data_IF_741364591247
#
_entry.id   IF_741364591247
#
_cell.length_a   1.000
_cell.length_b   1.000
_cell.length_c   1.000
_cell.angle_alpha   90.00
_cell.angle_beta   90.00
_cell.angle_gamma   90.00
#
_symmetry.space_group_name_H-M   'P 1'
#
loop_
_entity.id
_entity.type
_entity.pdbx_description
1 polymer ?
#
# COMPACT_ATOMS: atom_id res chain seq x y z
N UNK A 1 -4.07 4.45 24.22
CA UNK A 1 -3.14 4.14 24.76
C UNK A 1 -1.83 3.54 23.72
N UNK A 2 -1.04 4.46 23.59
CA UNK A 2 0.19 4.64 23.19
C UNK A 2 1.33 3.32 22.97
N UNK A 3 1.28 2.38 21.81
CA UNK A 3 2.33 1.47 22.22
C UNK A 3 3.92 2.34 21.53
N UNK A 4 4.46 2.31 22.42
CA UNK A 4 6.01 2.34 22.28
C UNK A 4 6.59 1.57 21.52
N UNK A 5 6.16 0.97 19.90
CA UNK A 5 6.71 0.51 18.99
C UNK A 5 8.18 1.16 18.66
N UNK A 6 9.17 0.30 18.69
CA UNK A 6 10.25 1.23 19.03
C UNK A 6 10.86 1.29 17.47
N UNK A 7 11.55 1.82 17.24
CA UNK A 7 11.25 2.06 15.75
C UNK A 7 12.31 1.52 15.20
N UNK A 8 12.25 0.86 13.97
CA UNK A 8 12.98 -0.69 12.98
C UNK A 8 14.22 0.20 13.30
N UNK A 9 15.03 -0.37 13.16
CA UNK A 9 16.76 -0.80 13.03
C UNK A 9 17.32 0.29 11.71
N UNK A 10 16.57 -0.08 11.02
CA UNK A 10 16.68 0.77 9.84
C UNK A 10 16.10 2.51 10.08
N UNK A 11 15.21 2.87 10.35
CA UNK A 11 15.49 4.38 10.96
C UNK A 11 16.15 4.74 12.05
N UNK A 12 16.75 4.05 12.74
CA UNK A 12 17.75 3.99 13.40
C UNK A 12 18.81 4.47 13.05
N UNK A 13 19.29 3.91 11.97
CA UNK A 13 20.54 3.44 11.68
C UNK A 13 20.54 5.25 10.18
N UNK A 14 19.52 5.44 9.99
CA UNK A 14 19.01 6.35 8.94
C UNK A 14 19.09 8.11 9.88
N UNK A 15 18.42 7.65 11.17
CA UNK A 15 18.54 8.87 11.78
C UNK A 15 19.60 8.86 12.06
N UNK A 16 20.75 8.38 12.70
CA UNK A 16 21.65 8.46 13.26
C UNK A 16 22.80 9.20 12.25
N UNK A 17 22.78 8.86 10.85
CA UNK A 17 23.84 9.39 9.68
C UNK A 17 22.77 10.77 9.19
N UNK A 18 21.99 10.69 9.17
CA UNK A 18 21.75 12.60 8.86
C UNK A 18 21.84 13.04 10.32
N UNK A 19 22.01 12.84 11.71
CA UNK A 19 22.25 13.52 12.73
C UNK A 19 23.74 13.94 12.83
N UNK A 20 24.41 12.43 12.58
CA UNK A 20 25.94 12.61 12.41
C UNK A 20 26.44 14.03 10.93
N UNK A 21 25.50 13.73 9.94
CA UNK A 21 25.97 14.82 8.75
C UNK A 21 25.55 15.99 9.01
N UNK A 22 24.15 16.44 10.35
CA UNK A 22 24.12 17.72 10.92
C UNK A 22 25.11 18.59 11.84
N UNK A 23 25.43 17.66 12.69
CA UNK A 23 25.82 17.96 14.02
C UNK A 23 27.63 17.38 13.44
N UNK A 24 27.80 16.79 13.23
CA UNK A 24 28.49 15.92 13.41
C UNK A 24 29.32 14.64 13.99
N UNK A 25 30.44 13.99 14.10
CA UNK A 25 30.12 12.31 14.79
C UNK A 25 29.84 12.82 16.38
N UNK A 26 29.91 13.65 17.24
CA UNK A 26 30.02 14.35 18.86
C UNK A 26 28.66 14.55 19.09
N UNK A 27 27.73 15.15 17.73
CA UNK A 27 26.31 15.14 17.88
C UNK A 27 26.32 16.36 18.90
N UNK A 28 27.02 17.45 19.16
CA UNK A 28 27.47 18.51 19.98
C UNK A 28 26.22 19.37 19.68
N UNK A 29 25.33 19.71 20.50
CA UNK A 29 24.35 20.30 20.29
C UNK A 29 23.21 20.38 19.76
N UNK A 30 23.27 18.85 19.66
CA UNK A 30 22.13 18.79 19.12
C UNK A 30 20.30 19.01 20.50
N UNK A 31 19.21 19.41 19.93
CA UNK A 31 18.39 19.51 20.65
C UNK A 31 17.42 18.09 20.78
N UNK A 32 17.87 17.20 20.06
CA UNK A 32 16.47 15.95 19.62
C UNK A 32 17.26 15.00 19.68
N UNK A 33 16.74 13.80 19.97
CA UNK A 33 17.51 12.33 19.97
C UNK A 33 17.24 11.97 18.84
N UNK A 34 18.20 10.46 18.82
CA UNK A 34 18.21 9.72 18.12
C UNK A 34 16.57 9.00 17.57
N UNK A 35 16.42 8.62 18.59
CA UNK A 35 14.89 7.62 18.96
C UNK A 35 13.60 8.62 18.30
N UNK A 36 13.69 10.07 18.83
CA UNK A 36 12.90 10.82 18.23
C UNK A 36 12.63 10.91 16.35
N UNK A 37 14.03 11.40 16.15
CA UNK A 37 14.39 11.43 14.41
C UNK A 37 13.63 9.56 13.68
N UNK A 38 14.29 9.17 14.35
CA UNK A 38 14.27 7.53 14.27
C UNK A 38 12.43 7.16 14.08
N UNK A 39 11.57 7.54 15.42
CA UNK A 39 10.22 7.80 15.18
C UNK A 39 9.44 8.26 13.47
N UNK A 40 10.03 9.71 13.50
CA UNK A 40 9.31 9.97 12.11
C UNK A 40 9.76 9.49 11.06
N UNK A 41 10.92 8.84 10.81
CA UNK A 41 11.45 8.05 9.57
C UNK A 41 10.17 6.50 9.75
N UNK A 42 10.67 6.23 10.74
CA UNK A 42 9.71 4.97 10.71
C UNK A 42 8.08 5.18 10.48
N UNK A 43 7.49 6.05 11.18
CA UNK A 43 6.27 6.50 10.74
C UNK A 43 6.04 6.84 9.27
N UNK A 44 7.11 7.82 8.64
CA UNK A 44 7.09 7.98 7.23
C UNK A 44 7.07 6.94 6.15
N UNK A 45 8.01 5.66 6.72
CA UNK A 45 8.28 4.76 6.00
C UNK A 45 7.48 3.55 5.94
N UNK A 46 6.79 3.75 7.20
CA UNK A 46 5.89 2.99 7.40
C UNK A 46 4.13 2.84 6.59
N UNK A 47 3.64 4.52 6.80
CA UNK A 47 2.95 4.81 5.74
C UNK A 47 3.19 4.35 4.11
N UNK A 48 4.43 4.44 4.40
CA UNK A 48 4.31 4.33 2.38
C UNK A 48 4.92 2.54 2.23
N UNK A 49 4.91 1.83 3.43
CA UNK A 49 4.53 0.54 3.32
C UNK A 49 3.24 -0.45 3.50
N UNK A 50 2.64 0.30 4.15
CA UNK A 50 1.15 0.12 3.94
C UNK A 50 0.32 0.55 2.66
N UNK A 51 0.86 1.72 1.70
CA UNK A 51 0.05 2.03 0.73
C UNK A 51 0.70 1.08 -0.55
N UNK A 52 1.89 0.26 -0.33
CA UNK A 52 2.10 -0.22 -1.27
C UNK A 52 1.54 -1.80 -1.28
N UNK A 53 1.75 -2.30 0.00
CA UNK A 53 1.13 -3.33 0.62
C UNK A 53 -0.35 -3.55 0.24
N UNK A 54 -0.98 -2.54 0.49
CA UNK A 54 -2.34 -2.09 -0.42
C UNK A 54 -2.58 -2.02 -2.08
N UNK A 55 -1.92 -1.68 -2.62
CA UNK A 55 -2.07 -1.62 -4.29
C UNK A 55 -1.14 -2.96 -4.54
N UNK A 56 -0.88 -3.74 -3.72
CA UNK A 56 -0.09 -5.26 -4.51
C UNK A 56 -2.02 -6.17 -3.85
N UNK A 57 -2.43 -5.89 -2.74
CA UNK A 57 -3.41 -6.71 -2.26
C UNK A 57 -4.78 -6.40 -3.10
N UNK A 58 -4.67 -5.27 -3.70
CA UNK A 58 -5.54 -4.70 -4.99
C UNK A 58 -5.23 -5.45 -6.09
N UNK A 59 -3.98 -5.27 -6.54
CA UNK A 59 -3.42 -6.32 -7.51
C UNK A 59 -4.12 -7.94 -8.19
N UNK A 60 -3.35 -8.43 -6.28
CA UNK A 60 -3.68 -10.00 -6.36
C UNK A 60 -4.96 -9.77 -6.23
N UNK A 61 -6.48 -9.53 -6.09
CA UNK A 61 -7.66 -9.43 -5.99
C UNK A 61 -8.08 -9.10 -7.21
N UNK A 62 -7.25 -8.12 -8.00
CA UNK A 62 -7.75 -8.51 -9.39
C UNK A 62 -7.21 -9.09 -10.34
N UNK A 63 -6.27 -10.04 -10.01
CA UNK A 63 -5.83 -11.31 -11.04
C UNK A 63 -6.55 -12.45 -11.05
N UNK A 64 -6.90 -12.89 -9.20
CA UNK A 64 -7.82 -13.76 -8.85
C UNK A 64 -8.91 -13.66 -9.44
N UNK A 65 -9.84 -12.04 -9.99
CA UNK A 65 -11.26 -12.07 -10.06
C UNK A 65 -10.72 -12.31 -11.99
N UNK A 66 -10.27 -11.87 -12.70
CA UNK A 66 -9.53 -12.17 -13.85
C UNK A 66 -9.96 -14.12 -14.07
N UNK A 67 -8.75 -14.54 -13.22
CA UNK A 67 -8.56 -16.04 -13.16
C UNK A 67 -10.23 -16.91 -13.15
N UNK A 68 -11.02 -16.24 -12.37
CA UNK A 68 -12.30 -16.86 -12.01
C UNK A 68 -13.11 -16.27 -13.15
N UNK A 69 -13.47 -15.45 -13.98
CA UNK A 69 -13.56 -14.98 -15.42
C UNK A 69 -12.98 -16.53 -16.38
N UNK A 70 -11.68 -16.17 -16.56
CA UNK A 70 -11.27 -16.92 -17.32
C UNK A 70 -11.54 -18.63 -17.27
N UNK A 71 -11.58 -19.06 -16.22
CA UNK A 71 -12.27 -20.25 -15.70
C UNK A 71 -13.56 -20.70 -16.15
N UNK A 72 -13.69 -21.30 -16.75
CA UNK A 72 -14.92 -21.85 -16.96
C UNK A 72 -15.66 -22.81 -15.93
N UNK A 73 -17.33 -22.33 -15.63
CA UNK A 73 -17.84 -23.04 -14.32
C UNK A 73 -17.75 -24.72 -14.69
N UNK A 74 -17.46 -25.21 -13.40
CA UNK A 74 -17.76 -26.95 -13.65
C UNK A 74 -19.08 -27.00 -14.16
N UNK A 75 -19.56 -27.97 -15.11
CA UNK A 75 -21.06 -28.29 -15.86
C UNK A 75 -22.15 -29.14 -14.91
N UNK A 76 -21.72 -29.08 -13.87
CA UNK A 76 -22.32 -29.91 -12.56
C UNK A 76 -22.51 -28.38 -11.82
N UNK A 77 -22.22 -27.49 -12.21
CA UNK A 77 -22.96 -26.10 -11.00
C UNK A 77 -23.43 -25.40 -11.67
N UNK A 78 -23.97 -25.67 -13.27
CA UNK A 78 -24.66 -24.57 -13.71
C UNK A 78 -25.90 -25.39 -14.98
N UNK A 79 -26.71 -25.69 -14.21
CA UNK A 79 -27.50 -26.90 -14.54
C UNK A 79 -28.75 -26.04 -15.51
N UNK A 80 -29.13 -24.98 -15.52
CA UNK A 80 -29.51 -23.83 -16.31
C UNK A 80 -28.92 -22.66 -17.18
N UNK A 81 -29.81 -22.16 -17.79
CA UNK A 81 -29.00 -20.93 -19.01
C UNK A 81 -29.32 -19.83 -17.94
N UNK A 82 -30.50 -19.54 -17.02
CA UNK A 82 -30.91 -18.22 -16.42
C UNK A 82 -29.80 -18.38 -15.07
N UNK A 83 -29.07 -19.42 -14.71
CA UNK A 83 -28.12 -19.64 -13.60
C UNK A 83 -27.08 -19.58 -14.07
N UNK A 84 -26.59 -19.59 -15.35
CA UNK A 84 -25.46 -19.10 -16.25
C UNK A 84 -25.44 -17.46 -16.38
N UNK A 85 -26.53 -16.78 -16.77
CA UNK A 85 -26.62 -15.85 -16.72
C UNK A 85 -26.68 -14.71 -15.57
N UNK A 86 -27.15 -15.04 -14.13
CA UNK A 86 -26.96 -14.44 -12.77
C UNK A 86 -25.73 -14.98 -12.55
N UNK A 87 -24.60 -15.57 -12.60
CA UNK A 87 -23.20 -15.89 -12.25
C UNK A 87 -22.40 -15.09 -13.39
N UNK A 88 -22.78 -15.21 -14.50
CA UNK A 88 -21.63 -13.92 -15.35
C UNK A 88 -22.01 -12.67 -14.49
N UNK A 89 -23.45 -12.47 -14.45
CA UNK A 89 -23.88 -11.05 -13.99
C UNK A 89 -22.90 -10.35 -12.98
N UNK A 90 -23.19 -11.59 -11.70
CA UNK A 90 -22.68 -11.65 -10.60
C UNK A 90 -20.77 -11.36 -10.81
N UNK A 91 -20.24 -12.02 -11.38
CA UNK A 91 -18.77 -11.81 -11.85
C UNK A 91 -18.32 -10.42 -12.90
N UNK A 92 -19.26 -10.04 -13.52
CA UNK A 92 -19.00 -9.18 -14.06
C UNK A 92 -19.09 -7.57 -13.05
N UNK A 93 -20.09 -7.50 -12.02
CA UNK A 93 -20.18 -6.60 -11.34
C UNK A 93 -19.20 -6.85 -10.48
N UNK A 94 -18.50 -7.71 -9.85
CA UNK A 94 -17.85 -7.83 -8.65
C UNK A 94 -16.02 -7.31 -9.26
N UNK A 95 -15.92 -7.46 -10.81
CA UNK A 95 -14.82 -6.93 -11.69
C UNK A 95 -14.57 -5.55 -11.64
N UNK A 96 -16.09 -5.45 -11.72
CA UNK A 96 -16.39 -3.55 -12.24
C UNK A 96 -16.37 -3.00 -11.25
N UNK A 97 -16.53 -3.31 -9.79
CA UNK A 97 -16.11 -2.48 -8.55
C UNK A 97 -14.77 -2.86 -8.41
N UNK A 98 -13.98 -4.06 -8.50
CA UNK A 98 -12.60 -4.24 -8.23
C UNK A 98 -12.13 -3.34 -9.31
N UNK A 99 -11.90 -3.23 -10.55
CA UNK A 99 -11.59 -1.98 -11.68
C UNK A 99 -12.04 -0.88 -11.12
N UNK A 100 -13.11 -0.45 -10.84
CA UNK A 100 -13.48 0.88 -10.52
C UNK A 100 -12.23 1.20 -9.17
N UNK A 101 -12.17 0.46 -8.20
CA UNK A 101 -11.25 0.82 -6.80
C UNK A 101 -9.99 1.02 -7.47
N UNK A 102 -9.86 -0.17 -8.17
CA UNK A 102 -8.23 -0.18 -8.89
C UNK A 102 -7.87 1.45 -9.70
N UNK A 103 -8.89 2.06 -10.43
CA UNK A 103 -9.00 3.27 -11.06
C UNK A 103 -8.74 4.36 -10.13
N UNK A 104 -9.65 3.95 -9.46
CA UNK A 104 -9.90 5.36 -7.87
C UNK A 104 -7.47 5.27 -7.39
N UNK A 105 -8.07 3.97 -7.13
CA UNK A 105 -6.18 3.69 -6.25
C UNK A 105 -5.09 4.34 -6.74
N UNK A 106 -5.11 4.13 -7.99
CA UNK A 106 -4.02 4.32 -9.21
C UNK A 106 -4.38 5.38 -9.16
N UNK A 107 -5.38 6.16 -9.42
CA UNK A 107 -5.60 8.00 -9.64
C UNK A 107 -4.74 8.83 -8.33
N UNK A 108 -5.68 8.41 -7.49
CA UNK A 108 -4.87 8.72 -6.05
C UNK A 108 -3.08 8.92 -5.94
N UNK A 109 -2.70 7.80 -6.29
CA UNK A 109 -1.30 7.60 -6.27
C UNK A 109 -0.39 8.21 -6.95
N UNK A 110 -1.11 8.39 -8.62
CA UNK A 110 -0.37 9.41 -9.36
C UNK A 110 -0.42 10.58 -8.79
N UNK A 111 -1.55 10.87 -8.16
CA UNK A 111 -1.86 12.45 -7.73
C UNK A 111 -0.92 13.32 -6.63
N UNK A 112 -0.96 12.07 -5.70
CA UNK A 112 0.24 12.27 -4.60
C UNK A 112 1.44 12.14 -5.38
N UNK A 113 2.10 11.34 -5.93
CA UNK A 113 3.67 11.39 -6.46
C UNK A 113 3.50 12.73 -7.16
N UNK A 114 2.64 13.46 -8.11
CA UNK A 114 2.18 15.17 -8.45
C UNK A 114 2.56 16.25 -7.84
N UNK A 115 2.26 15.68 -6.56
CA UNK A 115 1.60 16.74 -5.50
C UNK A 115 3.16 17.03 -4.80
N UNK A 116 4.40 15.76 -4.75
CA UNK A 116 5.27 15.74 -4.40
C UNK A 116 6.62 16.41 -5.10
N UNK A 117 6.45 15.79 -6.50
CA UNK A 117 7.42 16.19 -7.67
C UNK A 117 7.38 18.31 -7.46
N UNK A 118 6.11 18.11 -7.32
CA UNK A 118 6.19 20.32 -7.32
C UNK A 118 6.53 20.96 -6.18
N UNK A 119 6.71 19.99 -5.26
CA UNK A 119 7.35 20.59 -3.60
C UNK A 119 9.17 20.28 -3.14
N UNK A 120 9.69 19.48 -4.41
CA UNK A 120 11.03 18.88 -4.49
C UNK A 120 11.68 19.97 -5.25
#
# INVERSE_FOLDING_TARGET
MSSDAQPDKLAMLVAEEILRTIFGDDLQGCPVTLEQIAAIIHEAVEQRTAQDKNLLDTFQQLVEAFHLLSTPPEASKVPNQDELRTLLTQRLDAIHNITTKTIKTTALLEAQRRLRSENS
#
